data_IF_460981412224
#
_entry.id   IF_460981412224
#
_cell.length_a   1.000
_cell.length_b   1.000
_cell.length_c   1.000
_cell.angle_alpha   90.00
_cell.angle_beta   90.00
_cell.angle_gamma   90.00
#
_symmetry.space_group_name_H-M   'P 1'
#
loop_
_entity.id
_entity.type
_entity.pdbx_description
1 polymer ?
#
# COMPACT_ATOMS: atom_id res chain seq x y z
N UNK A 1 33.73 29.50 16.93
CA UNK A 1 33.33 28.44 17.61
C UNK A 1 32.23 27.77 17.46
N UNK A 2 31.31 28.95 17.86
CA UNK A 2 29.37 28.64 17.92
C UNK A 2 29.05 28.33 16.98
N UNK A 3 29.46 28.79 15.52
CA UNK A 3 28.99 28.47 14.30
C UNK A 3 29.38 26.99 13.28
N UNK A 4 30.85 26.25 14.24
CA UNK A 4 31.12 24.86 13.69
C UNK A 4 30.35 24.36 14.36
N UNK A 5 29.65 24.84 15.62
CA UNK A 5 28.62 23.49 16.64
C UNK A 5 27.25 23.51 15.96
N UNK A 6 27.29 24.94 15.39
CA UNK A 6 25.59 24.87 14.77
C UNK A 6 25.61 24.18 13.62
N UNK A 7 26.42 24.10 12.36
CA UNK A 7 26.48 23.31 11.74
C UNK A 7 26.79 22.08 11.69
N UNK A 8 27.35 21.61 12.79
CA UNK A 8 27.47 20.16 12.98
C UNK A 8 26.13 19.26 13.37
N UNK A 9 25.55 20.49 14.16
CA UNK A 9 24.21 19.63 14.62
C UNK A 9 23.12 19.60 13.38
N UNK A 10 23.06 20.49 12.61
CA UNK A 10 22.48 20.94 11.19
C UNK A 10 22.63 19.66 10.11
N UNK A 11 24.02 19.22 10.33
CA UNK A 11 24.20 18.15 9.39
C UNK A 11 23.62 16.91 9.71
N UNK A 12 24.06 16.79 11.22
CA UNK A 12 23.38 15.49 11.65
C UNK A 12 21.95 15.13 11.80
N UNK A 13 21.10 16.54 12.14
CA UNK A 13 19.43 16.48 11.48
C UNK A 13 19.43 15.99 10.50
N UNK A 14 20.37 16.28 9.60
CA UNK A 14 19.99 16.26 8.06
C UNK A 14 20.25 14.97 7.52
N UNK A 15 21.47 14.32 8.06
CA UNK A 15 21.48 13.12 8.25
C UNK A 15 20.51 11.98 8.74
N UNK A 16 19.46 12.38 9.59
CA UNK A 16 19.00 11.48 10.49
C UNK A 16 17.37 11.61 9.79
N UNK A 17 17.46 12.85 8.88
CA UNK A 17 16.27 12.48 7.99
C UNK A 17 15.90 11.83 6.78
N UNK A 18 17.56 11.92 6.34
CA UNK A 18 17.95 11.06 5.08
C UNK A 18 17.65 9.58 5.25
N UNK A 19 18.05 9.18 6.84
CA UNK A 19 18.25 8.08 6.86
C UNK A 19 16.82 7.45 7.30
N UNK A 20 16.00 8.40 8.26
CA UNK A 20 14.34 7.70 8.41
C UNK A 20 13.68 7.56 6.98
N UNK A 21 14.00 8.80 5.99
CA UNK A 21 13.40 8.81 4.56
C UNK A 21 13.48 7.40 4.09
N UNK A 22 15.10 6.85 3.52
CA UNK A 22 15.26 5.72 3.70
C UNK A 22 14.69 4.63 3.46
N UNK A 23 15.01 4.50 5.48
CA UNK A 23 14.31 3.11 6.25
C UNK A 23 12.77 3.06 5.96
N UNK A 24 11.90 3.89 5.77
CA UNK A 24 10.49 4.12 5.09
C UNK A 24 10.66 3.45 3.93
N UNK A 25 11.50 3.78 2.58
CA UNK A 25 10.92 3.08 2.01
C UNK A 25 11.78 1.11 1.45
N UNK A 26 12.80 1.22 2.11
CA UNK A 26 13.49 0.16 2.55
C UNK A 26 12.14 -0.73 3.31
N UNK A 27 11.43 -0.23 4.22
CA UNK A 27 10.19 -0.95 4.92
C UNK A 27 8.99 -1.30 4.36
N UNK A 28 8.94 -0.31 3.36
CA UNK A 28 7.75 -0.62 2.32
C UNK A 28 7.99 -2.14 1.29
N UNK A 29 9.47 -1.61 0.47
CA UNK A 29 9.62 -2.95 0.12
C UNK A 29 9.95 -4.18 0.92
N UNK A 30 10.41 -4.19 1.75
CA UNK A 30 10.59 -5.53 2.73
C UNK A 30 8.93 -5.84 2.52
N UNK A 31 8.02 -4.85 3.27
CA UNK A 31 6.62 -4.93 3.44
C UNK A 31 5.74 -6.51 1.98
N UNK A 32 6.17 -5.60 0.67
CA UNK A 32 6.26 -6.30 -0.51
C UNK A 32 6.97 -7.75 -0.58
N UNK A 33 7.91 -7.57 -0.77
CA UNK A 33 8.89 -8.80 -0.63
C UNK A 33 8.32 -9.99 0.00
N UNK A 34 7.82 -9.50 1.48
CA UNK A 34 6.76 -10.38 2.51
C UNK A 34 5.60 -10.94 2.39
N UNK A 35 5.23 -9.79 1.09
CA UNK A 35 3.83 -9.77 0.86
C UNK A 35 3.43 -11.38 -0.39
N UNK A 36 4.86 -11.38 -1.66
CA UNK A 36 5.16 -11.76 -2.23
C UNK A 36 5.32 -13.23 -1.85
N UNK A 37 6.00 -13.41 -0.67
CA UNK A 37 6.85 -14.79 -0.10
C UNK A 37 5.26 -15.68 0.30
N UNK A 38 4.26 -14.68 0.96
CA UNK A 38 3.42 -15.43 1.94
C UNK A 38 2.40 -15.55 0.96
N UNK A 39 2.17 -14.86 -0.35
CA UNK A 39 1.20 -15.41 -1.71
C UNK A 39 1.09 -16.74 -2.02
N UNK A 40 2.64 -17.02 -2.27
CA UNK A 40 3.18 -18.57 -2.82
C UNK A 40 2.43 -19.96 -1.51
N UNK A 41 2.33 -19.48 -0.61
CA UNK A 41 1.63 -20.31 0.54
C UNK A 41 -0.14 -20.04 1.00
N UNK A 42 -0.65 -20.53 -0.02
CA UNK A 42 -1.89 -20.56 0.20
C UNK A 42 -2.66 -20.48 1.31
N UNK A 43 -2.44 -21.00 2.56
CA UNK A 43 -3.16 -20.88 3.69
C UNK A 43 -3.01 -19.03 4.59
N UNK A 44 -1.79 -18.58 3.56
CA UNK A 44 -2.43 -17.04 4.05
C UNK A 44 -2.64 -16.14 3.00
N UNK A 45 -3.26 -16.84 2.09
CA UNK A 45 -4.06 -15.94 0.86
C UNK A 45 -5.94 -15.74 1.85
N UNK A 46 -6.01 -13.94 2.25
CA UNK A 46 -7.32 -14.11 3.33
C UNK A 46 -8.75 -14.09 1.72
N UNK A 47 -9.93 -14.54 2.10
CA UNK A 47 -11.13 -14.11 1.57
C UNK A 47 -11.66 -12.66 2.29
N UNK A 48 -11.70 -11.54 1.30
CA UNK A 48 -12.32 -10.84 2.13
C UNK A 48 -13.05 -9.36 0.97
N UNK A 49 -13.35 -8.82 1.43
CA UNK A 49 -14.27 -7.57 1.10
C UNK A 49 -13.32 -6.35 0.70
N UNK A 50 -13.35 -5.74 -0.42
CA UNK A 50 -13.10 -4.34 -0.72
C UNK A 50 -14.50 -3.57 -1.02
N UNK A 51 -14.34 -2.01 -0.58
CA UNK A 51 -15.21 -1.14 -0.88
C UNK A 51 -15.09 -0.10 -1.32
N UNK A 52 -15.43 0.52 -2.05
CA UNK A 52 -14.63 1.97 -2.44
C UNK A 52 -15.41 3.13 -1.54
N UNK A 53 -14.60 3.34 -0.55
CA UNK A 53 -14.81 4.99 0.42
C UNK A 53 -14.87 6.06 -0.66
N UNK A 54 -14.26 6.41 -1.34
CA UNK A 54 -13.88 7.87 -2.21
C UNK A 54 -13.01 7.54 -3.24
N UNK A 55 -13.42 8.40 -4.48
CA UNK A 55 -12.80 8.52 -5.75
C UNK A 55 -12.13 9.81 -5.50
N UNK A 56 -11.18 10.51 -6.16
CA UNK A 56 -10.60 12.03 -6.56
C UNK A 56 -9.81 11.44 -8.01
N UNK A 57 -9.59 13.00 -7.98
CA UNK A 57 -8.65 13.48 -9.18
C UNK A 57 -7.84 14.27 -8.79
N UNK A 58 -6.78 14.37 -9.19
CA UNK A 58 -5.44 15.37 -8.81
C UNK A 58 -5.69 16.32 -10.15
N UNK A 59 -4.87 17.62 -9.95
CA UNK A 59 -4.94 18.75 -10.76
C UNK A 59 -4.67 18.08 -11.90
N UNK A 60 -3.98 17.24 -12.51
CA UNK A 60 -3.60 16.57 -13.67
C UNK A 60 -4.64 15.75 -14.31
N UNK A 61 -5.57 15.48 -13.67
CA UNK A 61 -6.87 14.26 -14.02
C UNK A 61 -6.05 12.97 -13.70
N UNK A 62 -5.54 12.45 -12.67
CA UNK A 62 -5.70 11.72 -12.33
C UNK A 62 -6.28 10.63 -11.25
N UNK A 63 -6.81 9.71 -11.59
CA UNK A 63 -7.88 9.13 -10.66
C UNK A 63 -6.83 8.50 -9.57
N UNK A 64 -7.69 8.43 -8.47
CA UNK A 64 -7.28 7.80 -7.51
C UNK A 64 -8.11 7.41 -6.55
N UNK A 65 -8.21 6.39 -5.77
CA UNK A 65 -9.38 5.23 -4.97
C UNK A 65 -8.73 5.01 -3.76
N UNK A 66 -9.39 5.45 -2.60
CA UNK A 66 -9.71 4.97 -1.60
C UNK A 66 -10.25 4.58 -1.00
N UNK A 67 -9.84 2.65 -0.89
CA UNK A 67 -10.84 1.64 -0.73
C UNK A 67 -10.76 1.03 0.31
N UNK A 68 -11.98 0.43 1.57
CA UNK A 68 -11.79 -0.37 2.46
C UNK A 68 -11.56 -1.71 2.51
N UNK A 69 -10.66 -2.61 3.12
CA UNK A 69 -10.38 -3.54 3.27
C UNK A 69 -10.62 -4.23 4.49
N UNK A 70 -11.87 -5.22 4.48
CA UNK A 70 -12.08 -5.58 5.76
C UNK A 70 -11.84 -4.24 6.98
N UNK A 71 -12.15 -3.20 6.82
CA UNK A 71 -12.78 -1.90 7.78
C UNK A 71 -10.99 -1.28 8.06
N UNK A 72 -10.34 -1.36 6.69
CA UNK A 72 -9.15 -0.78 7.00
C UNK A 72 -9.07 0.59 5.61
N UNK A 73 -9.00 1.39 5.71
CA UNK A 73 -8.53 2.39 4.32
C UNK A 73 -7.50 2.16 3.89
N UNK A 74 -7.36 2.16 2.61
CA UNK A 74 -5.92 2.20 1.87
C UNK A 74 -6.37 3.10 0.30
N UNK A 75 -5.08 3.66 0.00
CA UNK A 75 -4.88 3.93 -0.91
C UNK A 75 -4.93 2.89 -1.88
N UNK A 76 -5.53 2.83 -2.99
CA UNK A 76 -5.82 0.89 -4.06
C UNK A 76 -4.18 0.78 -4.68
N UNK A 77 -3.41 2.21 -5.14
CA UNK A 77 -2.05 2.22 -5.61
C UNK A 77 -0.86 1.73 -4.76
N UNK A 78 -1.42 1.86 -3.39
CA UNK A 78 -0.40 1.47 -2.12
C UNK A 78 -0.66 0.23 -1.60
N UNK A 79 -1.89 -1.01 -2.33
CA UNK A 79 -1.87 -2.03 -1.58
C UNK A 79 -2.00 -2.70 -3.00
N UNK A 80 -1.28 -2.38 -4.06
CA UNK A 80 -0.87 -3.48 -5.55
C UNK A 80 0.28 -3.57 -5.57
N UNK A 81 0.77 -4.44 -6.16
CA UNK A 81 1.74 -5.38 -6.13
C UNK A 81 1.83 -6.00 -7.21
N UNK A 82 2.56 -5.59 -8.29
CA UNK A 82 2.93 -5.83 -9.64
C UNK A 82 2.92 -7.38 -10.13
N UNK A 83 3.35 -8.30 -9.06
CA UNK A 83 3.14 -9.58 -9.17
C UNK A 83 2.26 -10.22 -9.09
N UNK A 84 1.43 -10.03 -8.63
CA UNK A 84 0.06 -9.93 -8.21
C UNK A 84 -0.89 -10.25 -9.17
N UNK A 85 -1.50 -11.26 -9.55
CA UNK A 85 -3.29 -11.19 -10.39
C UNK A 85 -3.54 -10.43 -11.01
N UNK A 86 -4.07 -9.76 -9.69
CA UNK A 86 -4.67 -8.48 -9.52
C UNK A 86 -4.34 -7.59 -10.25
N UNK A 87 -3.18 -7.41 -11.15
CA UNK A 87 -2.60 -6.73 -11.92
C UNK A 87 -3.08 -6.66 -13.17
N UNK A 88 -2.94 -7.70 -13.83
CA UNK A 88 -4.13 -7.77 -15.47
C UNK A 88 -5.84 -7.57 -15.09
N UNK A 89 -6.00 -7.54 -14.21
CA UNK A 89 -7.30 -6.75 -13.77
C UNK A 89 -7.70 -5.18 -13.18
N UNK A 90 -7.01 -5.48 -12.98
CA UNK A 90 -6.82 -3.52 -12.21
C UNK A 90 -7.52 -3.00 -13.48
N UNK A 91 -7.16 -2.41 -14.37
CA UNK A 91 -7.47 -1.40 -15.27
C UNK A 91 -9.43 -1.14 -15.54
N UNK A 92 -9.43 -2.96 -15.50
CA UNK A 92 -10.84 -3.49 -15.63
C UNK A 92 -11.74 -2.83 -14.03
N UNK A 93 -11.07 -3.28 -12.91
CA UNK A 93 -12.02 -3.04 -12.05
C UNK A 93 -12.08 -1.33 -12.12
N UNK A 94 -11.11 -0.99 -11.92
CA UNK A 94 -10.98 0.27 -11.76
C UNK A 94 -11.88 1.32 -12.69
N UNK A 95 -12.30 0.81 -14.16
CA UNK A 95 -13.40 1.26 -14.26
C UNK A 95 -14.46 1.25 -14.16
N UNK A 96 -14.92 -0.03 -13.38
CA UNK A 96 -16.44 -0.59 -13.36
C UNK A 96 -16.49 -0.16 -12.00
N UNK A 97 -15.60 0.59 -10.96
CA UNK A 97 -15.16 0.46 -9.36
C UNK A 97 -16.62 1.62 -9.37
N UNK A 98 -17.24 0.66 -8.74
CA UNK A 98 -18.78 2.13 -8.09
C UNK A 98 -18.57 1.92 -6.93
N UNK A 99 -19.35 2.86 -6.04
CA UNK A 99 -19.17 3.31 -4.53
C UNK A 99 -20.85 2.61 -4.18
N UNK A 100 -21.69 2.19 -4.69
CA UNK A 100 -23.12 1.30 -4.29
C UNK A 100 -22.68 0.14 -4.11
N UNK A 101 -21.52 -0.79 -4.39
CA UNK A 101 -21.26 -1.78 -4.70
C UNK A 101 -20.46 -1.67 -2.74
N UNK A 102 -21.64 -2.40 -2.41
CA UNK A 102 -20.51 -2.54 -0.75
C UNK A 102 -19.65 -3.53 -0.67
N UNK A 103 -19.45 -4.36 -1.71
CA UNK A 103 -18.43 -5.41 -1.73
C UNK A 103 -18.10 -6.03 -2.40
N UNK A 104 -16.79 -5.77 -3.30
CA UNK A 104 -16.37 -6.62 -4.06
C UNK A 104 -15.24 -7.56 -3.52
N UNK A 105 -15.55 -8.94 -3.88
CA UNK A 105 -14.93 -9.97 -3.52
C UNK A 105 -13.54 -10.48 -3.63
N UNK A 106 -12.47 -9.93 -2.81
CA UNK A 106 -10.61 -10.29 -3.06
C UNK A 106 -10.33 -11.58 -2.31
N UNK A 107 -9.10 -11.34 -2.83
CA UNK A 107 -8.15 -12.87 -1.92
C UNK A 107 -6.79 -11.58 -2.00
N UNK A 108 -6.79 -11.19 -0.48
CA UNK A 108 -5.54 -10.26 -0.29
C UNK A 108 -4.70 -11.10 0.81
N UNK A 109 -3.25 -10.78 0.45
CA UNK A 109 -2.07 -11.09 1.84
C UNK A 109 -2.07 -10.12 2.74
N UNK A 110 -2.24 -10.70 3.81
CA UNK A 110 -1.82 -9.98 5.43
C UNK A 110 -0.30 -10.09 6.11
N UNK A 111 0.34 -8.93 5.63
CA UNK A 111 1.60 -9.03 6.55
C UNK A 111 1.70 -8.15 7.86
N UNK A 112 2.63 -8.55 9.12
CA UNK A 112 2.47 -7.89 9.70
C UNK A 112 4.18 -7.51 9.83
N UNK A 113 4.76 -6.68 10.14
CA UNK A 113 6.24 -6.02 9.66
C UNK A 113 6.21 -5.04 11.35
N UNK A 114 6.98 -5.64 12.09
CA UNK A 114 6.88 -4.48 13.30
C UNK A 114 5.63 -4.42 14.31
N UNK A 115 5.60 -2.79 13.68
CA UNK A 115 4.02 -2.61 14.46
C UNK A 115 3.12 -1.80 13.74
N UNK A 116 3.43 -1.95 11.79
CA UNK A 116 2.74 -2.00 10.75
C UNK A 116 1.95 -3.09 10.26
N UNK A 117 0.62 -3.28 10.10
CA UNK A 117 0.13 -4.18 9.69
C UNK A 117 -0.24 -3.69 7.99
N UNK A 118 -0.15 -4.09 6.96
CA UNK A 118 -0.56 -3.75 5.95
C UNK A 118 -1.08 -5.45 5.04
N UNK A 119 -2.48 -4.53 3.97
CA UNK A 119 -3.11 -5.64 3.52
C UNK A 119 -2.86 -5.66 2.06
N UNK A 120 -2.21 -5.91 1.60
CA UNK A 120 -1.99 -6.22 -0.39
C UNK A 120 -3.14 -7.67 -1.60
N UNK A 121 -3.54 -6.71 -2.42
CA UNK A 121 -5.02 -7.47 -3.00
C UNK A 121 -3.92 -7.87 -3.97
N UNK A 122 -4.51 -9.46 -3.82
CA UNK A 122 -3.32 -10.42 -4.61
C UNK A 122 -4.52 -11.07 -6.04
N UNK A 123 -5.69 -11.09 -5.67
CA UNK A 123 -6.41 -11.34 -6.94
C UNK A 123 -8.28 -10.76 -6.29
N UNK A 124 -8.93 -10.28 -7.54
CA UNK A 124 -10.43 -10.33 -7.30
C UNK A 124 -10.90 -11.94 -7.75
N UNK A 125 -12.17 -12.10 -6.90
CA UNK A 125 -12.95 -13.04 -7.32
C UNK A 125 -14.26 -12.64 -8.05
N UNK A 126 -14.26 -12.98 -8.82
CA UNK A 126 -15.38 -13.02 -10.18
C UNK A 126 -16.59 -13.39 -9.77
#
# INVERSE_FOLDING_TARGET
MDDDRYNTKVIFIVIIIIFVGISYFIADYLCKLKAVELSEKQDSIVHGCLSLKKSYSDKNAYKDYDVDIDGKEYVIRRIFISDFPFVDKYHNFIKNINKNVSCYKIKYVKVKFLFVEKRYIYDLVE
#
